data_IF_976288461979
#
_entry.id   IF_976288461979
#
_cell.length_a   1.000
_cell.length_b   1.000
_cell.length_c   1.000
_cell.angle_alpha   90.00
_cell.angle_beta   90.00
_cell.angle_gamma   90.00
#
_symmetry.space_group_name_H-M   'P 1'
#
loop_
_entity.id
_entity.type
_entity.pdbx_description
1 polymer ?
#
# COMPACT_ATOMS: atom_id res chain seq x y z
N UNK A 1 -9.52 -4.80 25.28
CA UNK A 1 -10.13 -4.19 26.33
C UNK A 1 -9.09 -2.99 26.72
N UNK A 2 -8.29 -1.98 25.61
CA UNK A 2 -7.52 -1.69 26.09
C UNK A 2 -7.71 0.12 25.25
N UNK A 3 -8.59 0.53 24.48
CA UNK A 3 -9.23 1.46 23.79
C UNK A 3 -10.15 2.43 25.06
N UNK A 4 -11.07 1.92 25.62
CA UNK A 4 -11.82 2.89 26.66
C UNK A 4 -11.02 2.68 27.81
N UNK A 5 -10.15 1.99 27.97
CA UNK A 5 -9.30 2.73 29.10
C UNK A 5 -8.34 4.05 28.91
N UNK A 6 -7.95 3.93 27.74
CA UNK A 6 -7.16 4.82 27.00
C UNK A 6 -7.82 6.07 26.54
N UNK A 7 -8.88 5.86 26.33
CA UNK A 7 -9.71 7.49 25.75
C UNK A 7 -10.68 7.55 27.37
N UNK A 8 -10.40 6.95 28.49
CA UNK A 8 -10.36 7.63 29.66
C UNK A 8 -9.36 7.92 30.28
N UNK A 9 -8.26 8.08 30.22
CA UNK A 9 -6.94 8.64 30.85
C UNK A 9 -6.63 10.01 29.90
N UNK A 10 -6.40 10.69 31.04
CA UNK A 10 -6.30 12.58 30.73
C UNK A 10 -5.36 12.50 29.95
N UNK A 11 -4.05 12.13 29.51
CA UNK A 11 -2.58 11.75 28.70
C UNK A 11 -3.19 11.37 27.03
N UNK A 12 -3.54 9.88 27.88
CA UNK A 12 -4.07 9.46 26.29
C UNK A 12 -4.83 9.93 25.63
N UNK A 13 -6.15 10.67 25.84
CA UNK A 13 -6.63 11.55 25.44
C UNK A 13 -5.86 12.98 24.32
N UNK A 14 -5.25 13.23 25.34
CA UNK A 14 -4.18 14.03 24.07
C UNK A 14 -3.31 13.13 23.05
N UNK A 15 -3.36 12.37 23.42
CA UNK A 15 -2.34 11.39 22.26
C UNK A 15 -3.66 11.14 21.07
N UNK A 16 -4.42 10.67 21.76
CA UNK A 16 -5.78 10.48 20.68
C UNK A 16 -5.75 11.47 20.02
N UNK A 17 -6.28 12.57 20.35
CA UNK A 17 -6.36 13.64 20.03
C UNK A 17 -5.30 14.84 18.62
N UNK A 18 -4.05 14.30 19.20
CA UNK A 18 -3.19 14.67 18.45
C UNK A 18 -3.05 13.99 17.08
N UNK A 19 -3.56 12.41 17.07
CA UNK A 19 -3.04 11.54 16.01
C UNK A 19 -4.50 11.78 15.16
N UNK A 20 -5.59 12.02 15.54
CA UNK A 20 -6.59 11.79 14.89
C UNK A 20 -6.55 12.36 13.56
N UNK A 21 -5.62 13.47 13.52
CA UNK A 21 -5.71 14.28 11.75
C UNK A 21 -5.06 12.84 11.01
N UNK A 22 -4.52 11.88 11.46
CA UNK A 22 -3.58 11.06 10.82
C UNK A 22 -4.47 9.70 10.65
N UNK A 23 -5.40 9.39 11.73
CA UNK A 23 -6.11 8.03 11.62
C UNK A 23 -7.50 7.98 11.61
N UNK A 24 -7.96 9.19 11.52
CA UNK A 24 -9.73 9.74 11.16
C UNK A 24 -10.33 8.97 10.09
N UNK A 25 -11.34 8.54 10.05
CA UNK A 25 -11.95 7.86 8.79
C UNK A 25 -12.54 8.64 7.75
N UNK A 26 -12.68 9.76 8.55
CA UNK A 26 -13.09 11.07 7.71
C UNK A 26 -12.17 12.20 6.65
N UNK A 27 -11.25 12.12 7.41
CA UNK A 27 -10.52 12.92 6.66
C UNK A 27 -8.79 12.82 7.16
N UNK A 28 -7.98 11.68 6.64
CA UNK A 28 -6.74 11.16 6.98
C UNK A 28 -5.53 12.31 6.61
N UNK A 29 -4.91 13.01 7.24
CA UNK A 29 -3.64 13.54 6.40
C UNK A 29 -2.78 12.72 6.41
N UNK A 30 -1.76 12.72 5.21
CA UNK A 30 -0.25 11.91 5.47
C UNK A 30 0.49 13.05 6.11
N UNK A 31 1.86 12.24 6.90
CA UNK A 31 3.10 12.65 7.12
C UNK A 31 4.40 12.94 6.05
N UNK A 32 4.63 14.33 6.33
CA UNK A 32 5.90 13.98 5.34
C UNK A 32 6.82 13.77 5.85
N UNK A 33 7.62 13.19 5.67
CA UNK A 33 9.35 13.08 6.14
C UNK A 33 10.21 13.79 5.56
N UNK A 34 11.08 13.57 5.98
CA UNK A 34 12.29 14.21 5.59
C UNK A 34 12.82 14.56 3.99
N UNK A 35 12.43 13.50 3.25
CA UNK A 35 12.87 13.52 1.92
C UNK A 35 11.53 13.83 1.05
N UNK A 36 10.80 14.44 1.81
CA UNK A 36 9.24 15.19 1.42
C UNK A 36 8.07 14.10 0.90
N UNK A 37 8.47 13.00 0.78
CA UNK A 37 7.18 11.81 0.96
C UNK A 37 6.21 11.55 1.74
N UNK A 38 5.05 11.43 1.53
CA UNK A 38 3.83 10.77 1.97
C UNK A 38 3.90 9.71 2.78
N UNK A 39 3.49 10.10 4.48
CA UNK A 39 3.37 8.42 4.94
C UNK A 39 1.78 8.39 5.74
N UNK A 40 1.39 7.60 4.90
CA UNK A 40 -0.35 7.00 5.80
C UNK A 40 -0.27 6.71 7.28
N UNK A 41 0.18 7.27 8.23
CA UNK A 41 0.45 6.81 9.16
C UNK A 41 -0.07 5.69 10.11
N UNK A 42 -2.07 5.45 9.47
CA UNK A 42 -3.07 4.59 9.72
C UNK A 42 -2.33 3.62 8.80
N UNK A 43 -2.25 3.30 7.08
CA UNK A 43 -1.48 2.32 6.51
C UNK A 43 -0.29 1.95 6.80
N UNK A 44 0.84 2.42 7.52
CA UNK A 44 1.50 2.21 8.10
C UNK A 44 1.76 1.42 9.63
N UNK A 45 0.77 1.41 9.95
CA UNK A 45 0.74 0.55 11.57
C UNK A 45 -0.05 -0.21 10.81
N UNK A 46 -1.04 -0.19 10.11
CA UNK A 46 -1.89 -1.76 9.82
C UNK A 46 -0.81 -2.61 8.84
N UNK A 47 0.14 -1.97 8.18
CA UNK A 47 1.07 -3.09 7.48
C UNK A 47 2.21 -3.45 8.29
N UNK A 48 2.67 -2.71 9.41
CA UNK A 48 3.25 -2.95 10.51
C UNK A 48 3.01 -3.77 11.29
N UNK A 49 1.79 -3.92 11.64
CA UNK A 49 1.66 -4.71 12.72
C UNK A 49 0.60 -6.01 12.07
N UNK A 50 0.40 -5.80 10.30
CA UNK A 50 0.46 -7.03 10.07
C UNK A 50 1.83 -7.87 9.66
N UNK A 51 2.69 -7.58 9.80
CA UNK A 51 3.90 -8.04 9.03
C UNK A 51 4.38 -8.75 10.57
N UNK A 52 3.76 -8.12 11.56
CA UNK A 52 4.59 -8.85 13.70
C UNK A 52 3.94 -9.38 14.29
N UNK A 53 2.32 -9.65 13.64
CA UNK A 53 1.63 -10.44 14.08
C UNK A 53 1.56 -11.58 12.99
N UNK A 54 1.75 -12.52 14.25
CA UNK A 54 1.52 -13.98 13.56
C UNK A 54 0.16 -14.87 12.82
N UNK A 55 0.06 -14.21 11.84
CA UNK A 55 -1.55 -14.57 11.64
C UNK A 55 -1.72 -15.37 10.33
N UNK A 56 -2.52 -15.53 9.76
CA UNK A 56 -3.12 -16.55 9.06
C UNK A 56 -3.31 -16.22 7.58
N UNK A 57 -2.57 -15.13 7.63
CA UNK A 57 -2.56 -14.04 5.82
C UNK A 57 -0.79 -13.81 6.03
N UNK A 58 -0.51 -13.95 5.05
CA UNK A 58 0.73 -13.68 4.27
C UNK A 58 1.10 -12.37 4.24
N UNK A 59 2.38 -11.93 5.21
CA UNK A 59 2.95 -10.55 5.65
C UNK A 59 2.69 -9.91 4.01
N UNK A 60 3.41 -10.29 3.00
CA UNK A 60 2.96 -9.58 1.62
C UNK A 60 1.50 -9.09 1.41
N UNK A 61 0.59 -9.82 1.94
CA UNK A 61 -1.10 -9.77 1.93
C UNK A 61 -1.94 -8.74 3.00
N UNK A 62 -0.88 -8.41 3.75
CA UNK A 62 -0.97 -7.02 4.76
C UNK A 62 -0.48 -6.01 4.43
N UNK A 63 0.26 -6.07 2.80
CA UNK A 63 0.34 -4.24 2.20
C UNK A 63 0.31 -4.67 0.51
N UNK A 64 1.47 -4.63 0.26
CA UNK A 64 1.98 -4.54 -0.91
C UNK A 64 1.28 -5.12 -2.08
N UNK A 65 1.06 -6.48 -1.93
CA UNK A 65 0.20 -7.27 -2.61
C UNK A 65 -1.54 -7.38 -2.81
N UNK A 66 -1.57 -6.58 -1.32
CA UNK A 66 -3.35 -6.40 -1.35
C UNK A 66 -3.53 -4.61 -2.30
N UNK A 67 -2.46 -4.19 -1.95
CA UNK A 67 -2.64 -2.75 -2.40
C UNK A 67 -2.90 -3.16 -4.14
N UNK A 68 -1.33 -4.06 -4.46
CA UNK A 68 -1.86 -4.59 -5.77
C UNK A 68 -3.07 -4.79 -6.17
N UNK A 69 -3.26 -5.99 -5.68
CA UNK A 69 -4.53 -6.42 -5.85
C UNK A 69 -5.97 -5.29 -6.40
N UNK A 70 -6.30 -4.98 -4.93
CA UNK A 70 -7.08 -3.88 -5.01
C UNK A 70 -6.51 -2.94 -6.60
N UNK A 71 -5.56 -2.55 -6.81
CA UNK A 71 -4.99 -1.53 -7.89
C UNK A 71 -5.47 -2.63 -9.07
N UNK A 72 -5.43 -3.68 -9.11
CA UNK A 72 -5.75 -4.89 -10.31
C UNK A 72 -7.46 -4.64 -10.67
N UNK A 73 -8.47 -4.40 -9.44
CA UNK A 73 -9.58 -4.37 -9.57
C UNK A 73 -9.84 -2.97 -10.36
N UNK A 74 -9.06 -1.99 -10.10
CA UNK A 74 -9.59 -0.55 -10.27
C UNK A 74 -8.87 -0.63 -12.09
N UNK A 75 -7.92 -1.03 -12.27
CA UNK A 75 -7.53 -1.06 -13.62
C UNK A 75 -8.38 -1.77 -14.81
N UNK A 76 -9.61 -3.32 -14.44
CA UNK A 76 -10.08 -4.07 -14.56
C UNK A 76 -11.16 -2.98 -15.36
N UNK A 77 -11.58 -2.51 -13.97
CA UNK A 77 -13.28 -1.47 -13.71
C UNK A 77 -12.62 -0.66 -14.40
N UNK A 78 -11.48 0.20 -15.03
CA UNK A 78 -11.36 1.26 -15.78
C UNK A 78 -11.25 0.74 -17.30
N UNK A 79 -10.78 -0.46 -17.40
CA UNK A 79 -11.37 -1.02 -19.13
C UNK A 79 -12.31 -1.53 -19.27
N UNK A 80 -13.32 -2.02 -18.09
CA UNK A 80 -14.68 -2.31 -18.76
C UNK A 80 -15.60 -1.15 -18.55
N UNK A 81 -15.28 0.21 -18.47
CA UNK A 81 -16.02 1.02 -18.71
C UNK A 81 -15.41 2.07 -19.43
N UNK A 82 -14.13 1.66 -20.11
CA UNK A 82 -13.57 2.57 -21.34
C UNK A 82 -13.00 1.32 -22.40
N UNK A 83 -13.76 0.40 -23.27
CA UNK A 83 -13.00 -0.29 -23.59
C UNK A 83 -11.81 -0.36 -25.07
N UNK A 84 -11.93 0.71 -25.03
CA UNK A 84 -11.08 1.38 -26.02
C UNK A 84 -9.61 2.15 -25.58
N UNK A 85 -9.82 1.79 -23.66
CA UNK A 85 -8.80 2.51 -23.07
C UNK A 85 -7.25 1.66 -23.19
N UNK A 86 -5.82 2.16 -23.07
CA UNK A 86 -5.15 1.63 -23.26
C UNK A 86 -4.70 1.01 -21.80
N UNK A 87 -4.63 -0.64 -21.97
CA UNK A 87 -4.07 -1.15 -20.55
C UNK A 87 -2.66 -0.70 -19.59
N UNK A 88 -1.85 -0.54 -20.91
CA UNK A 88 -0.22 -0.12 -20.20
C UNK A 88 -0.16 1.35 -19.45
N UNK A 89 -1.21 2.21 -20.21
CA UNK A 89 -0.92 3.81 -19.63
C UNK A 89 -1.98 3.53 -18.66
N UNK A 90 -3.12 3.03 -18.65
CA UNK A 90 -4.26 2.98 -17.36
C UNK A 90 -3.60 2.00 -16.33
N UNK A 91 -2.51 1.35 -16.28
CA UNK A 91 -1.66 0.77 -15.18
C UNK A 91 -0.65 1.06 -14.89
N UNK A 92 -0.26 2.01 -15.67
CA UNK A 92 1.10 3.21 -15.25
C UNK A 92 0.35 4.19 -14.84
N UNK A 93 -0.55 4.59 -14.34
CA UNK A 93 -1.54 5.93 -13.78
C UNK A 93 -2.29 4.85 -12.40
N UNK A 94 -2.49 4.01 -12.10
CA UNK A 94 -3.22 3.60 -10.99
C UNK A 94 -1.85 2.77 -10.38
N UNK A 95 -0.53 2.33 -10.72
CA UNK A 95 0.39 1.97 -9.94
C UNK A 95 1.18 2.85 -9.27
N UNK A 96 1.57 3.33 -8.21
CA UNK A 96 2.92 4.29 -8.06
C UNK A 96 2.67 5.55 -8.35
N UNK A 97 1.32 5.71 -8.74
CA UNK A 97 1.28 7.20 -8.84
C UNK A 97 0.46 7.96 -7.89
N UNK A 98 0.88 9.14 -7.58
CA UNK A 98 0.03 9.87 -6.08
C UNK A 98 -0.85 11.15 -6.22
N UNK A 99 -1.76 11.22 -5.53
CA UNK A 99 -3.14 11.62 -5.43
C UNK A 99 -3.56 12.62 -6.72
N UNK A 100 -2.85 12.92 -7.70
CA UNK A 100 -3.14 13.84 -8.59
C UNK A 100 -3.26 12.86 -9.90
N UNK A 101 -3.08 11.02 -10.00
CA UNK A 101 -3.36 9.75 -10.68
C UNK A 101 -4.40 10.73 -11.73
N UNK A 102 -5.63 11.42 -11.73
CA UNK A 102 -6.60 11.34 -12.05
C UNK A 102 -6.58 12.07 -13.58
N UNK A 103 -5.44 12.84 -13.37
CA UNK A 103 -4.82 13.72 -14.55
C UNK A 103 -3.57 13.25 -15.29
N UNK A 104 -3.35 12.02 -15.13
CA UNK A 104 -2.59 10.99 -15.48
C UNK A 104 -3.05 10.51 -17.33
N UNK A 105 -2.05 11.14 -18.09
CA UNK A 105 -2.79 11.50 -20.08
C UNK A 105 -2.84 10.06 -19.84
N UNK A 106 -2.81 8.68 -19.33
CA UNK A 106 -3.63 7.37 -19.33
C UNK A 106 -4.78 6.90 -18.92
N UNK A 107 -5.06 8.17 -18.19
CA UNK A 107 -6.84 8.22 -17.30
C UNK A 107 -7.38 9.55 -17.73
N UNK A 108 -6.67 10.74 -18.85
CA UNK A 108 -7.59 11.72 -19.51
C UNK A 108 -8.70 11.66 -20.20
N UNK A 109 -9.85 11.71 -19.83
CA UNK A 109 -11.06 11.94 -20.54
C UNK A 109 -11.71 10.27 -20.49
N UNK A 110 -11.18 9.65 -19.97
CA UNK A 110 -11.78 8.49 -19.44
C UNK A 110 -12.87 8.37 -17.98
N UNK A 111 -13.76 7.63 -18.26
CA UNK A 111 -15.21 7.42 -17.09
C UNK A 111 -14.15 6.87 -16.27
N UNK A 112 -14.19 7.34 -14.91
CA UNK A 112 -13.38 7.30 -13.56
C UNK A 112 -14.25 6.49 -12.25
N UNK A 113 -15.77 7.88 -12.88
CA UNK A 113 -16.54 7.50 -11.88
C UNK A 113 -18.28 7.34 -12.20
N UNK A 114 -19.17 6.20 -12.14
CA UNK A 114 -20.33 5.88 -12.81
C UNK A 114 -21.06 5.45 -11.59
N UNK A 115 -22.55 5.19 -11.64
CA UNK A 115 -23.23 4.58 -11.05
C UNK A 115 -23.49 3.40 -11.83
N UNK A 116 -23.70 2.19 -10.39
CA UNK A 116 -23.62 0.63 -11.08
C UNK A 116 -25.14 0.94 -11.35
N UNK A 117 -25.92 -0.49 -11.28
CA UNK A 117 -27.04 -0.63 -11.87
C UNK A 117 -28.17 -0.35 -10.36
N UNK A 118 -27.92 -0.55 -9.46
CA UNK A 118 -28.19 -0.04 -8.08
C UNK A 118 -28.43 1.32 -7.92
N UNK A 119 -27.87 2.16 -8.67
CA UNK A 119 -28.01 3.52 -8.79
C UNK A 119 -26.90 4.32 -7.82
N UNK A 120 -26.22 2.95 -7.08
CA UNK A 120 -25.15 3.66 -6.45
C UNK A 120 -23.56 3.72 -7.07
N UNK A 121 -23.21 5.07 -6.77
CA UNK A 121 -22.14 5.75 -7.52
C UNK A 121 -20.53 4.68 -6.91
N UNK A 122 -20.47 4.56 -8.16
CA UNK A 122 -18.60 3.54 -7.97
C UNK A 122 -17.89 4.93 -8.46
N UNK A 123 -16.12 4.26 -7.96
CA UNK A 123 -15.02 5.38 -8.90
C UNK A 123 -14.14 4.68 -8.40
N UNK A 124 -13.07 4.85 -9.56
CA UNK A 124 -11.86 4.20 -9.82
C UNK A 124 -10.92 4.66 -8.87
N UNK A 125 -10.56 3.90 -7.57
CA UNK A 125 -9.27 3.89 -6.89
C UNK A 125 -7.87 4.07 -7.00
N UNK A 126 -7.08 5.04 -6.87
CA UNK A 126 -5.85 4.52 -6.32
C UNK A 126 -5.33 4.13 -5.20
N UNK A 127 -5.46 2.77 -5.28
CA UNK A 127 -4.63 1.77 -4.25
C UNK A 127 -3.59 1.04 -4.33
N UNK A 128 -3.09 1.08 -4.81
CA UNK A 128 -1.18 0.90 -4.59
C UNK A 128 -0.66 2.21 -5.08
N UNK A 129 -0.86 2.82 -4.90
CA UNK A 129 -0.43 4.41 -4.80
C UNK A 129 0.99 4.99 -4.26
N UNK A 130 1.65 5.94 -4.75
CA UNK A 130 3.02 5.95 -4.11
C UNK A 130 3.01 6.62 -2.94
N UNK A 131 1.83 6.66 -2.01
CA UNK A 131 2.25 6.97 -0.56
C UNK A 131 2.12 5.60 0.19
N UNK A 132 1.34 4.74 -0.71
CA UNK A 132 0.99 3.25 0.25
C UNK A 132 2.03 2.54 -0.35
N UNK A 133 2.73 2.72 -1.92
CA UNK A 133 4.13 1.80 -1.16
C UNK A 133 5.25 2.34 -0.42
N UNK A 134 5.19 3.61 -0.05
CA UNK A 134 6.16 4.33 0.81
C UNK A 134 6.01 3.53 1.99
N UNK A 135 4.89 3.89 2.72
CA UNK A 135 4.54 2.07 3.64
C UNK A 135 4.58 1.36 3.94
N UNK A 136 4.77 0.64 2.90
CA UNK A 136 4.51 -0.87 2.97
C UNK A 136 6.25 -1.27 2.94
N UNK A 137 6.94 -0.27 2.13
CA UNK A 137 8.62 -0.38 2.15
C UNK A 137 9.16 -0.32 3.42
N UNK A 138 8.56 1.07 3.98
CA UNK A 138 9.17 1.30 5.26
C UNK A 138 8.45 0.36 6.36
N UNK A 139 7.12 -0.26 6.42
CA UNK A 139 7.13 -1.54 7.39
C UNK A 139 7.92 -2.44 6.88
N UNK A 140 8.30 -2.90 6.32
CA UNK A 140 9.25 -4.34 6.20
C UNK A 140 10.11 -3.79 6.66
N UNK A 141 10.97 -2.97 6.99
CA UNK A 141 12.43 -2.73 7.65
C UNK A 141 11.82 -2.15 8.84
N UNK A 142 10.39 -1.61 9.26
CA UNK A 142 10.55 -1.75 10.89
C UNK A 142 10.01 -2.49 11.39
N UNK A 143 8.84 -3.21 10.93
CA UNK A 143 8.47 -4.69 11.66
C UNK A 143 10.15 -5.75 11.86
N UNK A 144 11.12 -5.94 10.68
CA UNK A 144 11.87 -6.77 10.90
C UNK A 144 12.67 -6.13 12.33
N UNK A 145 13.17 -4.88 12.24
CA UNK A 145 14.03 -3.57 12.99
C UNK A 145 12.55 -4.14 14.63
N UNK A 146 11.79 -4.57 14.76
CA UNK A 146 10.67 -4.15 16.53
C UNK A 146 10.71 -5.85 16.25
N UNK A 147 10.69 -6.81 15.67
CA UNK A 147 11.00 -8.32 15.69
C UNK A 147 12.12 -8.84 16.01
N UNK A 148 12.99 -7.95 15.61
CA UNK A 148 14.50 -8.45 16.65
C UNK A 148 15.25 -7.58 17.91
N UNK A 149 13.68 -6.56 17.78
CA UNK A 149 14.32 -5.98 18.95
C UNK A 149 14.30 -6.53 20.08
N UNK A 150 14.59 -5.72 21.53
CA UNK A 150 14.18 -6.00 22.68
C UNK A 150 13.21 -5.92 23.04
N UNK A 151 11.99 -6.55 23.14
CA UNK A 151 10.62 -6.66 23.79
C UNK A 151 10.19 -5.71 25.23
N UNK A 152 11.93 -5.81 26.15
CA UNK A 152 11.04 -5.49 27.30
C UNK A 152 11.85 -3.72 27.12
N UNK A 153 12.12 -3.24 25.98
CA UNK A 153 12.42 -1.70 26.00
C UNK A 153 10.91 -1.05 25.44
N UNK A 154 10.79 -0.28 26.34
CA UNK A 154 9.51 0.34 26.34
C UNK A 154 9.57 1.67 25.27
N UNK A 155 10.72 1.59 24.58
CA UNK A 155 10.82 2.81 23.69
C UNK A 155 11.28 1.92 22.27
N UNK A 156 11.60 0.67 22.23
CA UNK A 156 11.90 0.03 21.07
C UNK A 156 11.16 1.04 19.75
N UNK A 157 9.95 0.91 19.99
CA UNK A 157 8.57 1.68 18.50
C UNK A 157 9.39 2.50 17.93
N UNK A 158 9.42 3.56 19.03
CA UNK A 158 9.86 5.22 19.12
C UNK A 158 11.05 5.41 18.65
N UNK A 159 12.20 4.69 19.12
CA UNK A 159 13.74 4.76 18.53
C UNK A 159 13.29 4.16 17.41
N UNK A 160 12.88 3.24 16.69
CA UNK A 160 12.90 2.53 15.45
C UNK A 160 12.54 3.43 14.45
N UNK A 161 11.27 4.25 14.86
CA UNK A 161 11.15 5.48 13.97
C UNK A 161 11.23 6.53 14.04
N UNK A 162 12.53 6.68 15.14
CA UNK A 162 13.75 7.65 15.14
C UNK A 162 14.69 8.04 13.78
N UNK A 163 15.18 6.13 13.87
CA UNK A 163 16.40 5.98 13.25
C UNK A 163 15.76 6.01 12.07
N UNK A 164 15.04 5.18 11.81
CA UNK A 164 14.42 5.10 10.11
C UNK A 164 13.88 6.40 9.28
N UNK A 165 13.67 7.12 10.09
CA UNK A 165 13.14 8.38 9.34
C UNK A 165 13.88 9.44 9.67
N UNK A 166 15.23 9.04 10.36
CA UNK A 166 16.65 10.00 10.60
C UNK A 166 17.66 9.45 9.63
N UNK A 167 17.57 8.52 8.71
CA UNK A 167 18.50 7.21 7.70
C UNK A 167 17.98 7.89 6.21
N UNK A 168 18.57 8.63 5.48
CA UNK A 168 18.38 9.00 4.22
C UNK A 168 18.85 7.87 3.19
N UNK A 169 19.65 6.93 3.17
CA UNK A 169 20.38 5.82 2.65
C UNK A 169 18.99 4.71 3.10
N UNK A 170 18.42 4.36 3.95
CA UNK A 170 16.71 3.43 4.34
C UNK A 170 15.73 4.10 3.49
N UNK A 171 15.57 5.48 3.44
CA UNK A 171 14.32 5.99 2.81
C UNK A 171 14.80 6.04 1.43
N UNK A 172 15.76 6.43 0.64
CA UNK A 172 16.23 5.72 -0.39
C UNK A 172 16.16 4.71 -1.25
N UNK A 173 16.27 3.54 -0.33
CA UNK A 173 15.42 2.07 -0.85
C UNK A 173 14.41 1.89 -0.35
N UNK A 174 13.41 2.76 0.11
CA UNK A 174 11.86 2.12 0.71
C UNK A 174 11.60 1.30 -0.33
N UNK A 175 11.16 1.64 -1.65
CA UNK A 175 10.64 1.26 -2.72
C UNK A 175 10.90 -0.77 -2.51
N UNK A 176 12.61 -0.31 -2.72
CA UNK A 176 13.52 -1.89 -2.82
C UNK A 176 13.43 -2.76 -2.13
N UNK A 177 12.79 -2.68 -0.70
CA UNK A 177 12.58 -3.14 0.31
C UNK A 177 11.87 -4.24 0.32
N UNK A 178 10.66 -3.92 -0.72
CA UNK A 178 9.23 -4.59 -1.14
C UNK A 178 10.15 -5.52 -1.93
N UNK A 179 10.82 -5.16 -2.96
CA UNK A 179 11.71 -6.05 -3.60
C UNK A 179 12.67 -7.51 -3.46
N UNK A 180 13.36 -7.15 -1.76
CA UNK A 180 14.01 -7.33 -1.12
C UNK A 180 13.54 -8.54 -0.21
N UNK A 181 12.15 -8.18 0.19
CA UNK A 181 11.65 -8.50 0.86
C UNK A 181 11.30 -10.43 0.59
N UNK A 182 11.04 -10.44 -0.80
CA UNK A 182 10.92 -11.41 -1.48
C UNK A 182 12.55 -11.79 -2.66
N UNK A 183 13.45 -11.42 -2.45
CA UNK A 183 14.67 -11.50 -2.36
C UNK A 183 14.65 -11.43 -4.15
N UNK A 184 13.86 -10.73 -4.51
CA UNK A 184 14.36 -9.84 -6.11
C UNK A 184 15.78 -8.81 -5.72
N UNK A 185 16.61 -8.45 -6.80
CA UNK A 185 17.28 -7.43 -6.82
C UNK A 185 17.26 -6.46 -8.29
N UNK A 186 16.53 -6.95 -9.06
CA UNK A 186 15.76 -6.18 -10.26
C UNK A 186 14.71 -6.30 -10.16
N UNK A 187 14.08 -4.86 -11.59
CA UNK A 187 12.55 -5.27 -12.41
C UNK A 187 12.44 -6.80 -12.70
N UNK A 188 13.21 -7.62 -12.74
CA UNK A 188 13.02 -8.31 -13.86
C UNK A 188 12.50 -9.67 -13.11
N UNK A 189 13.29 -9.78 -11.72
CA UNK A 189 13.35 -11.06 -11.00
C UNK A 189 12.12 -10.35 -10.44
N UNK A 190 11.76 -9.02 -9.70
CA UNK A 190 11.18 -8.76 -9.15
C UNK A 190 9.51 -8.53 -9.82
N UNK A 191 9.31 -8.80 -11.03
CA UNK A 191 8.32 -9.37 -11.75
C UNK A 191 7.60 -10.60 -11.85
N UNK A 192 8.74 -11.36 -12.22
CA UNK A 192 8.84 -12.89 -12.10
C UNK A 192 7.72 -13.25 -10.83
N UNK A 193 8.69 -12.81 -9.47
CA UNK A 193 7.79 -13.18 -8.25
C UNK A 193 7.10 -12.56 -7.85
N UNK A 194 6.31 -11.23 -8.28
CA UNK A 194 5.19 -10.72 -8.02
C UNK A 194 4.06 -11.25 -8.33
N UNK A 195 4.53 -11.72 -10.03
CA UNK A 195 3.64 -12.90 -10.69
C UNK A 195 3.35 -13.95 -9.89
N UNK A 196 3.94 -14.92 -9.65
CA UNK A 196 4.02 -16.03 -8.46
C UNK A 196 3.13 -15.42 -7.83
N UNK A 197 3.78 -14.41 -6.74
CA UNK A 197 2.85 -14.16 -5.58
C UNK A 197 0.60 -13.84 -6.01
N UNK A 198 1.32 -12.99 -7.58
CA UNK A 198 -0.62 -13.40 -7.91
C UNK A 198 -1.02 -14.32 -8.44
N UNK A 199 -0.41 -15.33 -8.59
CA UNK A 199 -1.20 -16.64 -9.39
C UNK A 199 -0.70 -17.24 -8.10
N UNK A 200 -0.28 -17.93 -7.24
CA UNK A 200 -0.15 -19.17 -6.29
C UNK A 200 -0.20 -18.61 -5.10
N UNK A 201 -1.00 -19.48 -4.22
CA UNK A 201 -1.61 -19.04 -2.91
C UNK A 201 -2.55 -17.95 -2.82
N UNK A 202 -3.07 -16.98 -3.78
CA UNK A 202 -3.56 -15.45 -3.26
C UNK A 202 -5.03 -15.84 -4.43
N UNK A 203 -5.75 -16.99 -4.75
CA UNK A 203 -6.81 -16.68 -5.24
C UNK A 203 -7.93 -17.10 -4.83
N UNK A 204 -7.95 -16.95 -3.17
CA UNK A 204 -9.01 -17.07 -2.80
C UNK A 204 -9.04 -15.37 -1.73
N UNK A 205 -7.82 -14.79 -1.15
CA UNK A 205 -7.60 -13.54 -0.56
C UNK A 205 -7.88 -12.45 -2.02
N UNK A 206 -6.90 -12.59 -3.17
CA UNK A 206 -6.95 -11.91 -4.03
C UNK A 206 -8.35 -11.87 -4.83
N UNK A 207 -9.26 -13.15 -4.68
CA UNK A 207 -10.94 -13.29 -5.24
C UNK A 207 -11.82 -12.44 -3.92
N UNK A 208 -11.64 -12.57 -3.10
CA UNK A 208 -12.14 -11.63 -1.78
C UNK A 208 -11.48 -10.01 -1.93
N UNK A 209 -9.99 -9.86 -2.54
CA UNK A 209 -10.10 -8.34 -1.91
C UNK A 209 -10.40 -7.50 -4.20
N UNK A 210 -10.71 -8.72 -5.01
CA UNK A 210 -10.53 -7.95 -6.20
C UNK A 210 -11.62 -8.76 -7.37
N UNK A 211 -11.96 -9.90 -6.65
CA UNK A 211 -12.54 -10.89 -7.68
C UNK A 211 -11.83 -11.48 -8.85
N UNK A 212 -12.27 -11.70 -9.97
CA UNK A 212 -11.77 -12.16 -10.74
C UNK A 212 -11.33 -11.43 -11.88
N UNK A 213 -9.88 -11.41 -12.33
CA UNK A 213 -9.09 -10.29 -12.80
C UNK A 213 -8.66 -11.10 -13.93
N UNK A 214 -8.88 -10.56 -15.12
CA UNK A 214 -8.07 -11.31 -16.49
C UNK A 214 -6.66 -11.25 -16.45
N UNK A 215 -6.18 -12.26 -16.45
CA UNK A 215 -4.29 -12.60 -16.52
C UNK A 215 -3.81 -11.39 -17.21
N UNK A 216 -4.27 -10.68 -18.39
CA UNK A 216 -3.01 -9.63 -19.41
C UNK A 216 -3.44 -8.31 -18.13
N UNK A 217 -4.24 -8.47 -17.22
CA UNK A 217 -4.63 -6.95 -16.26
C UNK A 217 -3.64 -6.91 -15.29
N UNK A 218 -3.79 -8.57 -14.44
CA UNK A 218 -2.67 -9.00 -13.54
C UNK A 218 -1.29 -8.96 -13.71
N UNK A 219 -0.84 -9.57 -15.45
CA UNK A 219 0.40 -9.23 -15.34
C UNK A 219 1.17 -8.35 -15.61
N UNK A 220 0.31 -6.90 -16.61
CA UNK A 220 0.84 -5.93 -16.56
C UNK A 220 0.62 -5.03 -15.68
N UNK A 221 0.13 -5.00 -14.40
CA UNK A 221 -0.28 -4.86 -12.74
C UNK A 221 0.85 -4.58 -12.65
N UNK A 222 1.22 -6.38 -12.20
CA UNK A 222 2.44 -6.80 -11.52
C UNK A 222 3.81 -6.22 -12.35
N UNK A 223 3.77 -6.10 -13.06
CA UNK A 223 4.96 -5.72 -14.50
C UNK A 223 5.39 -4.15 -13.89
N UNK A 224 4.35 -3.11 -13.91
CA UNK A 224 4.23 -1.99 -13.21
C UNK A 224 4.65 -1.67 -12.33
N UNK A 225 4.15 -2.38 -11.21
CA UNK A 225 5.03 -2.51 -9.77
C UNK A 225 6.39 -2.92 -9.81
N UNK A 226 6.60 -3.63 -10.04
CA UNK A 226 8.05 -4.52 -10.28
C UNK A 226 8.87 -3.07 -10.95
N UNK A 227 8.73 -2.45 -12.32
CA UNK A 227 8.68 -1.27 -12.90
C UNK A 227 9.07 -0.10 -11.76
N UNK A 228 8.41 0.17 -10.78
CA UNK A 228 8.19 1.13 -10.53
C UNK A 228 9.78 1.17 -9.02
N UNK A 229 9.25 -0.22 -8.21
CA UNK A 229 10.56 -0.85 -7.53
C UNK A 229 11.68 -0.35 -7.66
N UNK A 230 11.99 -0.26 -8.66
CA UNK A 230 13.31 -0.52 -9.60
C UNK A 230 13.46 0.85 -10.28
N UNK A 231 13.07 1.35 -9.95
CA UNK A 231 13.04 2.75 -10.95
C UNK A 231 13.78 4.00 -10.01
#
# INVERSE_FOLDING_TARGET
ADASVLEKDAVGKKIIAALNRYIDNTWRQSMTDKTGESVDLAHLAATTLGYTNWNVIPDAWTGWAGDLATAMENIQKTLEWNPSANLDQVATALIGQGNDYRQHPGLKGLVLDKKNDKGKWESVGNNCNRDDLCCDGDAIVIANTLENGNDSNAHLLSATLREYYNNSSKLANRFKQIGWSFGANNSTEAYQKISEYADLDSAVLGWFLAGYVKEEIRLTACRKLAEFIYR
#
